data_IF_170928639371
#
_entry.id   IF_170928639371
#
_cell.length_a   1.000
_cell.length_b   1.000
_cell.length_c   1.000
_cell.angle_alpha   90.00
_cell.angle_beta   90.00
_cell.angle_gamma   90.00
#
_symmetry.space_group_name_H-M   'P 1'
#
loop_
_entity.id
_entity.type
_entity.pdbx_description
1 polymer ?
#
# COMPACT_ATOMS: atom_id res chain seq x y z
N UNK A 1 9.28 11.73 -22.84
CA UNK A 1 8.41 10.37 -23.20
C UNK A 1 7.04 10.43 -23.38
N UNK A 2 6.39 9.27 -24.35
CA UNK A 2 5.45 9.16 -24.76
C UNK A 2 4.30 8.46 -24.10
N UNK A 3 3.76 8.36 -23.56
CA UNK A 3 2.68 7.25 -23.17
C UNK A 3 2.69 6.24 -23.72
N UNK A 4 2.76 4.86 -23.57
CA UNK A 4 2.87 3.68 -24.50
C UNK A 4 1.33 2.79 -23.37
N UNK A 5 0.82 1.86 -24.29
CA UNK A 5 -0.17 1.07 -23.93
C UNK A 5 -0.57 -0.39 -24.40
N UNK A 6 -0.80 -1.40 -23.25
CA UNK A 6 -0.88 -2.57 -23.97
C UNK A 6 -2.55 -3.02 -23.45
N UNK A 7 -2.59 -4.28 -23.84
CA UNK A 7 -3.80 -4.98 -23.08
C UNK A 7 -4.98 -4.48 -21.70
N UNK A 8 -3.64 -4.44 -20.96
CA UNK A 8 -4.45 -3.79 -19.63
C UNK A 8 -3.78 -3.22 -18.74
N UNK A 9 -2.74 -2.04 -19.34
CA UNK A 9 -1.60 -0.84 -19.00
C UNK A 9 -1.63 0.46 -19.53
N UNK A 10 -1.88 1.69 -19.23
CA UNK A 10 -0.87 2.71 -19.60
C UNK A 10 0.13 2.84 -19.05
N UNK A 11 1.25 3.25 -19.50
CA UNK A 11 2.57 3.14 -18.99
C UNK A 11 3.54 4.45 -19.52
N UNK A 12 4.36 4.68 -18.89
CA UNK A 12 5.95 5.30 -19.20
C UNK A 12 7.36 4.36 -19.28
N UNK A 13 7.79 4.73 -20.29
CA UNK A 13 9.35 3.85 -20.07
C UNK A 13 9.97 5.02 -19.95
N UNK A 14 11.03 5.47 -18.86
CA UNK A 14 11.72 6.38 -18.11
C UNK A 14 13.24 5.42 -17.92
N UNK A 15 14.13 5.60 -18.69
CA UNK A 15 15.64 5.18 -18.17
C UNK A 15 15.29 3.96 -18.06
N UNK A 16 14.88 3.05 -18.92
CA UNK A 16 14.80 1.50 -18.65
C UNK A 16 14.03 0.86 -17.52
N UNK A 17 13.00 2.10 -16.94
CA UNK A 17 12.04 1.35 -15.95
C UNK A 17 10.51 1.98 -16.26
N UNK A 18 9.56 0.54 -16.36
CA UNK A 18 8.56 1.17 -16.47
C UNK A 18 7.60 1.65 -15.19
N UNK A 19 6.93 2.64 -15.36
CA UNK A 19 5.67 3.15 -14.80
C UNK A 19 4.53 3.05 -15.33
N UNK A 20 3.79 2.14 -14.26
CA UNK A 20 2.59 2.59 -14.83
C UNK A 20 1.86 3.26 -13.95
N UNK A 21 0.92 3.99 -15.23
CA UNK A 21 -0.25 4.89 -15.52
C UNK A 21 -1.73 5.14 -14.82
N UNK A 22 -1.94 3.70 -15.41
CA UNK A 22 -3.63 3.28 -15.33
C UNK A 22 -3.47 1.80 -15.58
N UNK A 23 -4.54 1.58 -14.56
CA UNK A 23 -4.83 0.23 -15.46
C UNK A 23 -6.18 -0.10 -16.01
N UNK A 24 -6.34 0.01 -17.42
CA UNK A 24 -7.46 -0.49 -18.53
C UNK A 24 -7.81 -1.78 -18.36
N UNK A 25 -7.40 -2.61 -17.85
CA UNK A 25 -7.49 -4.29 -18.23
C UNK A 25 -9.18 -4.47 -17.15
N UNK A 26 -9.49 -5.45 -17.73
CA UNK A 26 -10.90 -5.77 -17.00
C UNK A 26 -11.06 -6.79 -15.28
N UNK A 27 -9.90 -7.41 -15.84
CA UNK A 27 -9.50 -8.36 -14.80
C UNK A 27 -9.95 -8.00 -13.40
N UNK A 28 -10.45 -8.57 -12.20
CA UNK A 28 -10.58 -7.96 -10.99
C UNK A 28 -8.95 -9.28 -9.61
N UNK A 29 -8.61 -9.68 -10.25
CA UNK A 29 -7.86 -10.60 -9.87
C UNK A 29 -6.29 -10.08 -10.62
N UNK A 30 -5.16 -9.66 -10.26
CA UNK A 30 -4.62 -8.36 -10.93
C UNK A 30 -3.07 -8.97 -10.38
N UNK A 31 -2.18 -9.63 -11.34
CA UNK A 31 -0.32 -9.93 -11.14
C UNK A 31 0.10 -8.60 -11.60
N UNK A 32 0.01 -7.96 -11.42
CA UNK A 32 1.13 -6.84 -12.10
C UNK A 32 2.41 -7.37 -12.28
N UNK A 33 2.61 -7.48 -13.96
CA UNK A 33 4.15 -7.98 -14.19
C UNK A 33 5.47 -7.43 -13.76
N UNK A 34 6.08 -8.27 -13.21
CA UNK A 34 7.82 -7.97 -12.81
C UNK A 34 8.30 -7.07 -13.87
N UNK A 35 7.81 -6.92 -14.95
CA UNK A 35 8.54 -6.53 -16.34
C UNK A 35 7.15 -6.23 -17.45
N UNK A 36 7.28 -4.92 -18.12
CA UNK A 36 6.83 -5.05 -19.34
C UNK A 36 8.01 -4.62 -20.25
N UNK A 37 7.67 -4.59 -21.70
CA UNK A 37 9.09 -4.88 -22.73
C UNK A 37 10.37 -5.32 -22.45
N UNK A 38 10.37 -6.22 -21.40
CA UNK A 38 11.56 -6.14 -20.77
C UNK A 38 12.69 -5.17 -19.79
N UNK A 39 11.74 -4.75 -19.47
CA UNK A 39 12.12 -3.43 -18.26
C UNK A 39 10.84 -3.60 -17.14
N UNK A 40 12.07 -3.31 -15.84
CA UNK A 40 11.52 -3.75 -14.92
C UNK A 40 10.30 -2.51 -14.15
N UNK A 41 9.14 -3.26 -13.73
CA UNK A 41 7.95 -2.39 -13.08
C UNK A 41 8.28 -1.62 -12.38
N UNK A 42 8.80 -1.09 -11.94
CA UNK A 42 9.19 0.06 -10.87
C UNK A 42 7.92 0.91 -9.71
N UNK A 43 7.50 1.41 -10.74
CA UNK A 43 6.40 2.63 -10.36
C UNK A 43 5.05 1.83 -10.23
N UNK A 44 4.17 2.39 -9.73
CA UNK A 44 2.37 2.34 -9.98
C UNK A 44 2.27 3.81 -9.39
N UNK A 45 1.62 4.97 -10.36
CA UNK A 45 1.41 6.28 -10.27
C UNK A 45 -0.15 6.64 -9.31
N UNK A 46 -0.63 8.05 -9.18
CA UNK A 46 -1.13 8.19 -8.79
C UNK A 46 -2.20 7.63 -9.36
N UNK A 47 -3.24 7.17 -8.51
CA UNK A 47 -4.52 6.68 -9.18
C UNK A 47 -4.73 5.82 -9.96
N UNK A 48 -4.12 4.75 -10.45
CA UNK A 48 -3.70 3.92 -11.18
C UNK A 48 -4.20 2.93 -11.17
N UNK A 49 -4.67 2.37 -9.91
CA UNK A 49 -5.97 1.44 -10.02
C UNK A 49 -6.74 1.73 -9.08
N UNK A 50 -7.01 3.14 -8.84
CA UNK A 50 -8.23 3.58 -8.11
C UNK A 50 -9.60 3.21 -8.75
N UNK A 51 -10.46 2.37 -7.82
CA UNK A 51 -11.81 2.62 -7.99
C UNK A 51 -12.44 1.35 -8.96
N UNK A 52 -11.00 0.33 -9.27
CA UNK A 52 -11.33 -1.26 -10.45
C UNK A 52 -11.92 -2.03 -9.92
N UNK A 53 -12.88 -2.09 -8.51
CA UNK A 53 -13.11 -3.23 -7.97
C UNK A 53 -12.38 -4.37 -7.93
N UNK A 54 -10.91 -3.84 -7.65
CA UNK A 54 -9.93 -5.31 -7.74
C UNK A 54 -10.19 -5.83 -6.44
N UNK A 55 -10.17 -7.46 -6.30
CA UNK A 55 -10.16 -8.14 -4.98
C UNK A 55 -9.13 -8.62 -4.82
N UNK A 56 -7.93 -9.02 -5.50
CA UNK A 56 -6.17 -9.40 -5.17
C UNK A 56 -5.92 -8.99 -6.17
N UNK A 57 -4.68 -8.67 -5.53
CA UNK A 57 -3.61 -8.09 -6.04
C UNK A 57 -2.17 -8.04 -5.92
N UNK A 58 -1.41 -8.86 -7.07
CA UNK A 58 0.11 -8.85 -6.63
C UNK A 58 0.70 -7.93 -7.02
N UNK A 59 2.21 -7.05 -6.20
CA UNK A 59 2.86 -6.33 -6.76
C UNK A 59 3.95 -6.92 -6.93
N UNK A 60 4.85 -6.13 -7.53
CA UNK A 60 5.60 -6.56 -9.16
C UNK A 60 6.72 -6.57 -7.90
N UNK A 61 8.23 -7.28 -8.15
CA UNK A 61 9.28 -7.75 -7.18
C UNK A 61 10.18 -6.51 -7.27
N UNK A 62 9.76 -5.62 -8.36
CA UNK A 62 11.29 -4.39 -8.62
C UNK A 62 10.49 -3.19 -8.33
N UNK A 63 8.92 -3.28 -7.14
CA UNK A 63 8.38 -1.91 -7.46
C UNK A 63 8.84 -1.23 -6.09
N UNK A 64 9.54 -0.20 -6.42
CA UNK A 64 10.14 1.35 -5.65
C UNK A 64 8.95 1.74 -4.96
N UNK A 65 8.37 1.95 -5.72
CA UNK A 65 7.04 3.43 -5.62
C UNK A 65 5.49 3.21 -5.96
N UNK A 66 4.64 3.45 -4.75
CA UNK A 66 3.50 3.07 -5.05
C UNK A 66 2.72 4.72 -4.22
N UNK A 67 2.57 5.35 -5.54
CA UNK A 67 2.03 6.84 -5.36
C UNK A 67 0.44 6.83 -4.59
N UNK A 68 0.19 8.08 -4.59
CA UNK A 68 -0.94 9.03 -3.98
C UNK A 68 -1.99 8.02 -4.15
N UNK A 69 -3.20 7.12 -3.72
CA UNK A 69 -4.10 6.92 -4.07
C UNK A 69 -4.30 5.71 -4.95
N UNK A 70 -2.95 4.71 -5.47
CA UNK A 70 -3.22 4.22 -5.94
C UNK A 70 -3.93 2.87 -6.46
N UNK A 71 -4.22 2.39 -4.88
CA UNK A 71 -5.06 1.36 -5.22
C UNK A 71 -6.28 1.59 -4.18
N UNK A 72 -6.39 2.76 -4.22
CA UNK A 72 -7.78 3.54 -3.60
C UNK A 72 -8.82 3.34 -4.01
N UNK A 73 -9.89 2.97 -2.75
CA UNK A 73 -11.28 2.63 -3.08
C UNK A 73 -11.93 0.89 -3.68
N UNK A 74 -11.26 -0.32 -3.58
CA UNK A 74 -11.29 -1.62 -3.91
C UNK A 74 -11.55 -2.91 -3.27
N UNK A 75 -11.36 -3.70 -3.73
CA UNK A 75 -12.05 -5.09 -2.37
C UNK A 75 -11.00 -6.08 -2.12
N UNK A 76 -9.60 -5.23 -2.18
CA UNK A 76 -8.79 -6.23 -1.88
C UNK A 76 -8.56 -6.20 -0.77
N UNK A 77 -8.48 -8.20 -0.08
CA UNK A 77 -8.59 -8.28 1.06
C UNK A 77 -6.99 -9.09 1.72
N UNK A 78 -5.82 -9.28 0.57
CA UNK A 78 -4.95 -9.69 1.34
C UNK A 78 -3.62 -8.76 0.72
N UNK A 79 -2.64 -8.25 1.18
CA UNK A 79 -1.74 -7.45 0.35
C UNK A 79 -0.64 -7.28 1.11
N UNK A 80 1.01 -7.61 0.21
CA UNK A 80 1.99 -7.89 1.37
C UNK A 80 3.02 -6.96 0.33
N UNK A 81 3.33 -5.86 0.63
CA UNK A 81 4.05 -4.51 0.38
C UNK A 81 5.35 -5.03 0.49
N UNK A 82 6.27 -5.22 -0.97
CA UNK A 82 7.63 -6.34 -0.86
C UNK A 82 8.73 -5.22 -0.76
N UNK A 83 9.81 -6.21 -0.32
CA UNK A 83 11.29 -5.55 0.18
C UNK A 83 11.77 -4.59 -0.63
N UNK A 84 11.20 -4.62 -1.46
CA UNK A 84 12.09 -2.98 -2.64
C UNK A 84 11.20 -2.12 -2.50
N UNK A 85 9.71 -1.87 -2.17
CA UNK A 85 9.01 -0.37 -1.86
C UNK A 85 9.95 -0.08 -0.95
N UNK A 86 10.57 1.65 -1.51
CA UNK A 86 11.15 2.57 -0.99
C UNK A 86 10.28 3.58 -0.37
N UNK A 87 8.58 3.66 -0.87
CA UNK A 87 7.93 4.80 -0.98
C UNK A 87 6.64 4.54 -1.35
N UNK A 88 5.87 4.80 -0.20
CA UNK A 88 4.40 5.22 -0.18
C UNK A 88 3.19 5.99 -0.49
N UNK A 89 2.55 6.25 -1.20
CA UNK A 89 1.86 7.57 -1.06
C UNK A 89 0.41 7.66 -0.48
N UNK A 90 0.33 8.84 0.03
CA UNK A 90 -1.09 9.04 0.87
C UNK A 90 -2.18 8.08 0.21
N UNK A 91 -2.88 7.67 1.24
CA UNK A 91 -4.35 6.72 0.72
C UNK A 91 -3.91 5.75 -0.35
N UNK A 92 -2.91 5.44 -0.35
CA UNK A 92 -2.28 4.69 -1.43
C UNK A 92 -3.02 3.13 -1.26
N UNK A 93 -3.70 2.70 -0.36
CA UNK A 93 -4.33 1.61 -0.20
C UNK A 93 -5.74 1.28 0.57
N UNK A 94 -5.98 3.03 0.97
CA UNK A 94 -7.49 3.30 1.40
C UNK A 94 -8.44 2.93 0.75
N UNK A 95 -9.63 2.80 1.93
CA UNK A 95 -11.14 2.19 1.51
C UNK A 95 -11.17 1.31 0.77
N UNK A 96 -10.60 -0.34 1.17
CA UNK A 96 -10.48 -1.44 0.57
C UNK A 96 -11.12 -2.58 1.74
N UNK A 97 -10.73 -3.53 1.60
CA UNK A 97 -11.03 -4.66 2.39
C UNK A 97 -9.99 -5.75 2.95
N UNK A 98 -8.73 -4.71 3.46
CA UNK A 98 -8.05 -5.47 3.66
C UNK A 98 -8.24 -5.91 4.99
N UNK A 99 -7.64 -7.24 4.88
CA UNK A 99 -7.88 -8.15 6.38
C UNK A 99 -6.33 -8.83 7.00
N UNK A 100 -5.25 -8.86 5.80
CA UNK A 100 -4.08 -8.99 6.10
C UNK A 100 -3.01 -7.96 5.25
N UNK A 101 -2.38 -7.54 6.42
CA UNK A 101 -1.72 -6.53 5.61
C UNK A 101 0.09 -7.30 6.07
N UNK A 102 0.92 -7.41 5.28
CA UNK A 102 2.06 -7.83 5.56
C UNK A 102 3.38 -6.13 4.66
N UNK A 103 3.84 -5.90 5.42
CA UNK A 103 5.06 -4.54 5.14
C UNK A 103 6.70 -5.06 5.27
N UNK A 104 6.69 -6.00 3.81
CA UNK A 104 8.54 -6.36 4.13
C UNK A 104 8.93 -5.20 3.63
N UNK A 105 8.48 -4.47 2.98
CA UNK A 105 9.37 -2.91 3.11
C UNK A 105 10.12 -2.64 4.10
N UNK A 106 11.27 -1.98 3.81
CA UNK A 106 12.17 -1.37 5.11
C UNK A 106 11.62 0.32 5.56
N UNK A 107 10.85 0.66 4.93
CA UNK A 107 10.15 1.94 4.56
C UNK A 107 10.32 2.65 6.08
N UNK A 108 10.72 3.92 6.55
CA UNK A 108 11.06 4.72 7.22
C UNK A 108 9.55 5.26 7.92
N UNK A 109 8.67 5.47 7.01
CA UNK A 109 7.29 6.46 6.89
C UNK A 109 6.52 6.06 6.12
N UNK A 110 5.31 5.88 6.82
CA UNK A 110 3.95 5.92 6.25
C UNK A 110 3.06 6.84 6.36
N UNK A 111 2.40 7.59 5.04
CA UNK A 111 1.69 8.62 4.79
C UNK A 111 -0.02 8.91 5.44
N UNK A 112 -0.18 9.94 5.48
CA UNK A 112 -1.63 9.76 5.79
C UNK A 112 -2.63 9.10 4.94
N UNK A 113 -3.78 8.82 5.92
CA UNK A 113 -4.74 7.73 5.57
C UNK A 113 -4.18 6.48 4.45
N UNK A 114 -2.92 6.01 4.28
CA UNK A 114 -2.19 5.14 3.37
C UNK A 114 -2.99 3.50 3.49
N UNK A 115 -3.50 3.16 5.13
CA UNK A 115 -4.29 2.00 4.56
C UNK A 115 -5.85 2.52 5.42
N UNK A 116 -6.26 3.81 5.66
CA UNK A 116 -7.38 4.13 6.08
C UNK A 116 -8.96 3.11 5.58
N UNK A 117 -10.03 2.84 6.37
CA UNK A 117 -10.80 2.29 6.23
C UNK A 117 -10.93 0.88 5.77
N UNK A 118 -9.85 -0.03 6.22
CA UNK A 118 -9.89 -1.36 6.13
C UNK A 118 -10.63 -2.54 6.86
N UNK A 119 -10.02 -3.58 6.94
CA UNK A 119 -10.50 -4.92 7.70
C UNK A 119 -9.57 -5.41 8.36
N UNK A 120 -8.65 -5.00 8.94
CA UNK A 120 -7.31 -5.20 9.32
C UNK A 120 -7.92 -5.85 10.84
N UNK A 121 -7.67 -6.81 11.14
CA UNK A 121 -7.55 -7.24 12.44
C UNK A 121 -6.21 -7.48 13.20
N UNK A 122 -5.11 -7.95 12.78
CA UNK A 122 -3.78 -8.05 13.97
C UNK A 122 -3.29 -6.66 12.77
N UNK A 123 -2.35 -6.00 13.23
CA UNK A 123 -1.44 -4.84 12.59
C UNK A 123 0.26 -4.94 13.48
N UNK A 124 0.74 -5.54 13.03
CA UNK A 124 2.14 -5.69 13.13
C UNK A 124 3.51 -4.59 11.85
N UNK A 125 3.97 -3.18 12.68
CA UNK A 125 4.44 -2.56 11.91
C UNK A 125 5.92 -2.75 12.61
N UNK A 126 6.41 -2.53 11.21
CA UNK A 126 8.08 -3.19 11.37
C UNK A 126 8.58 -2.14 11.61
N UNK A 127 9.98 -2.10 12.69
CA UNK A 127 10.56 -1.76 13.41
C UNK A 127 11.41 -0.65 12.15
N UNK A 128 11.46 -0.41 11.32
CA UNK A 128 11.68 0.36 10.56
C UNK A 128 11.09 1.52 10.52
N UNK A 129 9.90 1.53 10.79
CA UNK A 129 9.18 2.40 10.31
C UNK A 129 9.27 3.44 11.63
N UNK A 130 9.33 4.86 11.11
CA UNK A 130 10.26 5.18 12.49
C UNK A 130 8.95 6.46 12.45
N UNK A 131 7.94 6.65 11.54
CA UNK A 131 6.98 7.75 11.41
C UNK A 131 5.98 7.32 11.16
N UNK A 132 4.37 7.48 11.34
CA UNK A 132 3.33 7.45 10.90
C UNK A 132 2.60 8.76 10.88
N UNK A 133 2.18 9.06 9.94
CA UNK A 133 1.06 10.24 9.72
C UNK A 133 -0.33 9.85 10.42
N UNK A 134 -0.98 10.76 10.45
CA UNK A 134 -2.59 11.04 10.75
C UNK A 134 -3.51 9.84 9.85
N UNK A 135 -4.17 9.29 10.93
CA UNK A 135 -4.93 8.64 10.29
C UNK A 135 -4.80 7.31 9.26
N UNK A 136 -3.09 7.10 8.90
CA UNK A 136 -2.90 6.35 8.30
C UNK A 136 -3.54 4.55 8.29
N UNK A 137 -3.83 4.23 9.67
CA UNK A 137 -4.58 3.31 9.97
C UNK A 137 -6.03 3.53 10.62
N UNK A 138 -6.28 4.46 10.19
CA UNK A 138 -7.83 5.33 10.50
C UNK A 138 -8.90 4.11 10.03
N UNK A 139 -10.24 4.65 10.77
CA UNK A 139 -11.48 3.20 10.38
C UNK A 139 -11.56 2.12 9.64
N UNK A 140 -10.55 1.27 10.56
CA UNK A 140 -10.29 0.02 10.67
C UNK A 140 -10.66 -0.82 11.99
N UNK A 141 -11.95 -1.03 11.22
CA UNK A 141 -13.02 -1.26 12.91
C UNK A 141 -13.00 -2.77 13.38
N UNK A 142 -12.13 -3.50 12.89
CA UNK A 142 -12.33 -4.65 13.31
C UNK A 142 -10.43 -5.03 14.18
N UNK A 143 -9.69 -3.86 14.20
CA UNK A 143 -8.35 -3.59 14.30
C UNK A 143 -8.09 -3.94 16.02
N UNK A 144 -8.18 -5.03 16.23
CA UNK A 144 -7.77 -5.46 17.61
C UNK A 144 -6.54 -5.29 18.45
N UNK A 145 -5.84 -6.07 18.01
CA UNK A 145 -4.12 -6.14 18.22
C UNK A 145 -3.40 -5.31 17.30
N UNK A 146 -2.30 -4.53 18.27
CA UNK A 146 -1.21 -3.57 17.35
C UNK A 146 -0.10 -3.53 17.99
N UNK A 147 0.93 -4.41 17.37
CA UNK A 147 1.95 -4.07 17.28
C UNK A 147 3.15 -3.04 16.72
N UNK A 148 3.87 -2.13 17.89
CA UNK A 148 4.25 -1.02 17.17
C UNK A 148 5.90 -0.62 17.46
N UNK A 149 6.48 -0.20 16.94
CA UNK A 149 8.51 0.27 17.59
C UNK A 149 7.53 1.44 18.34
N UNK A 150 8.63 1.16 19.94
CA UNK A 150 8.47 1.84 20.68
C UNK A 150 8.96 3.37 20.33
N UNK A 151 9.83 3.82 19.35
CA UNK A 151 9.37 5.20 18.83
C UNK A 151 8.42 5.85 18.41
N UNK A 152 6.79 5.22 18.04
CA UNK A 152 5.83 5.47 17.97
C UNK A 152 4.84 5.75 19.29
N UNK A 153 5.57 5.73 20.85
CA UNK A 153 4.72 5.90 21.90
C UNK A 153 3.84 6.86 21.61
N UNK A 154 4.28 8.25 21.62
CA UNK A 154 3.20 9.24 21.57
C UNK A 154 2.20 9.84 20.05
N UNK A 155 2.49 8.72 19.21
CA UNK A 155 1.31 9.50 18.06
C UNK A 155 0.16 8.40 17.78
N UNK A 156 0.28 7.94 18.68
CA UNK A 156 -0.52 6.49 18.81
C UNK A 156 -2.31 7.01 18.40
N UNK A 157 -2.52 8.46 18.85
CA UNK A 157 -4.00 8.88 19.17
C UNK A 157 -4.56 8.93 17.89
N UNK A 158 -4.19 9.56 16.92
CA UNK A 158 -3.76 10.08 15.58
C UNK A 158 -3.84 9.06 14.59
N UNK A 159 -3.10 8.23 14.59
CA UNK A 159 -2.93 7.22 13.87
C UNK A 159 -4.09 6.43 13.31
N UNK A 160 -4.65 5.39 14.76
CA UNK A 160 -6.38 4.67 14.72
C UNK A 160 -7.17 5.46 14.72
N UNK A 161 -7.43 6.49 14.61
CA UNK A 161 -9.41 7.37 14.29
C UNK A 161 -9.76 6.31 14.28
N UNK A 162 -11.17 6.07 15.20
CA UNK A 162 -12.28 5.33 14.95
C UNK A 162 -11.95 3.72 14.89
N UNK A 163 -10.83 3.23 15.62
CA UNK A 163 -10.43 1.54 15.37
C UNK A 163 -11.16 1.70 17.07
N UNK A 164 -10.92 -0.04 17.20
CA UNK A 164 -11.56 -0.30 18.49
C UNK A 164 -10.85 -1.04 19.18
N UNK A 165 -9.25 -0.51 19.38
CA UNK A 165 -7.99 -1.52 19.59
C UNK A 165 -7.81 -2.39 21.11
N UNK A 166 -8.16 -3.23 21.35
CA UNK A 166 -7.93 -4.05 22.52
C UNK A 166 -7.01 -3.65 22.88
N UNK A 167 -5.52 -4.13 22.38
CA UNK A 167 -4.31 -4.44 23.24
C UNK A 167 -3.31 -3.66 21.80
N UNK A 168 -2.17 -3.31 22.61
CA UNK A 168 -1.11 -2.64 22.01
C UNK A 168 0.07 -2.86 22.26
N UNK A 169 0.89 -3.64 22.14
CA UNK A 169 2.58 -4.38 22.44
C UNK A 169 3.39 -3.51 21.92
N UNK A 170 4.68 -2.96 22.15
CA UNK A 170 5.99 -2.53 21.56
C UNK A 170 6.85 -3.37 20.91
N UNK A 171 7.64 -3.14 20.26
CA UNK A 171 9.02 -3.80 19.72
C UNK A 171 9.93 -2.68 20.24
N UNK A 172 10.77 -3.46 21.28
CA UNK A 172 11.85 -2.65 21.40
C UNK A 172 12.82 -2.26 20.46
N UNK A 173 13.13 -1.48 20.24
CA UNK A 173 14.40 -1.03 19.66
C UNK A 173 16.04 -0.42 20.06
#
# INVERSE_FOLDING_TARGET
>A
MENLTNESYTFKDIDDKIVILDYIGDSKDVVIPDYINNKPVVAIMREAFDNKKLEAVVLPKYLEFIDEDAFYQNHIKEIVIPASVIKIGGGAFGRNKIEKLTIEAEIDFLPMFCFVGNNIENLTIPASVTSISNDCFGENKYLKKVTLPECLLEDKKNIFYGCDIDNITFIPI
#
